data_IF_285261153690
#
_entry.id   IF_285261153690
#
_cell.length_a   1.000
_cell.length_b   1.000
_cell.length_c   1.000
_cell.angle_alpha   90.00
_cell.angle_beta   90.00
_cell.angle_gamma   90.00
#
_symmetry.space_group_name_H-M   'P 1'
#
loop_
_entity.id
_entity.type
_entity.pdbx_description
1 polymer ?
#
# COMPACT_ATOMS: atom_id res chain seq x y z
N UNK A 1 -7.87 -28.71 4.67
CA UNK A 1 -6.83 -28.68 5.43
C UNK A 1 -6.57 -30.41 5.11
N UNK A 2 -5.27 -30.67 4.07
CA UNK A 2 -4.69 -31.76 3.88
C UNK A 2 -2.96 -31.85 5.13
N UNK A 3 -2.91 -32.85 5.99
CA UNK A 3 -2.05 -33.41 6.41
C UNK A 3 -1.27 -33.66 5.84
N UNK A 4 -0.07 -34.06 5.92
CA UNK A 4 0.84 -34.52 5.02
C UNK A 4 2.09 -35.50 6.09
N UNK A 5 2.11 -36.29 6.00
CA UNK A 5 3.97 -37.32 6.85
C UNK A 5 4.35 -36.52 6.20
N UNK A 6 5.41 -36.02 6.92
CA UNK A 6 7.41 -35.72 6.36
C UNK A 6 8.23 -36.38 7.33
N UNK A 7 9.35 -36.24 6.75
CA UNK A 7 10.50 -37.11 7.32
C UNK A 7 10.83 -35.58 8.37
N UNK A 8 11.21 -36.08 9.83
CA UNK A 8 11.71 -35.03 10.69
C UNK A 8 13.04 -34.48 10.43
N UNK A 9 13.04 -33.41 10.49
CA UNK A 9 13.94 -32.28 10.23
C UNK A 9 15.35 -32.51 11.00
N UNK A 10 16.61 -32.63 10.05
CA UNK A 10 17.73 -32.58 11.12
C UNK A 10 17.80 -31.79 12.47
N UNK A 11 17.50 -30.92 12.27
CA UNK A 11 17.18 -29.91 13.42
C UNK A 11 15.85 -28.95 13.71
N UNK A 12 15.83 -28.82 14.82
CA UNK A 12 14.62 -27.54 14.72
C UNK A 12 15.64 -26.46 15.46
N UNK A 13 15.01 -25.39 15.90
CA UNK A 13 15.30 -24.00 16.76
C UNK A 13 14.98 -24.49 18.00
N UNK A 14 15.72 -23.92 18.66
CA UNK A 14 15.77 -23.64 20.43
C UNK A 14 14.32 -23.29 20.76
N UNK A 15 14.22 -23.43 22.19
CA UNK A 15 12.69 -23.32 22.62
C UNK A 15 12.75 -21.99 22.76
N UNK A 16 13.75 -21.48 23.26
CA UNK A 16 13.46 -19.90 24.00
C UNK A 16 13.32 -19.07 22.24
N UNK A 17 13.94 -19.58 21.23
CA UNK A 17 14.24 -18.71 20.22
C UNK A 17 12.78 -19.42 19.88
N UNK A 18 11.88 -20.59 19.44
CA UNK A 18 11.20 -20.84 19.14
C UNK A 18 9.26 -19.78 20.23
N UNK A 19 9.84 -20.02 21.07
CA UNK A 19 9.05 -18.76 22.31
C UNK A 19 9.18 -17.67 22.01
N UNK A 20 10.10 -16.74 21.57
CA UNK A 20 10.41 -15.46 21.33
C UNK A 20 9.42 -15.15 20.17
N UNK A 21 9.82 -16.52 18.60
CA UNK A 21 9.09 -15.84 17.85
C UNK A 21 7.62 -16.08 17.69
N UNK A 22 7.14 -17.55 17.89
CA UNK A 22 5.87 -17.26 18.41
C UNK A 22 4.95 -16.17 19.31
N UNK A 23 5.19 -16.01 20.16
CA UNK A 23 5.13 -15.02 21.49
C UNK A 23 5.18 -13.16 20.07
N UNK A 24 6.20 -13.03 19.37
CA UNK A 24 6.22 -11.87 18.52
C UNK A 24 5.25 -12.02 17.46
N UNK A 25 5.07 -13.33 16.52
CA UNK A 25 4.33 -13.19 15.72
C UNK A 25 2.82 -12.84 15.73
N UNK A 26 2.50 -13.52 16.62
CA UNK A 26 0.96 -13.81 17.52
C UNK A 26 0.89 -12.07 17.62
N UNK A 27 2.01 -11.38 18.59
CA UNK A 27 1.20 -10.09 18.74
C UNK A 27 1.81 -8.91 18.20
N UNK A 28 2.25 -9.44 16.50
CA UNK A 28 2.13 -8.22 15.80
C UNK A 28 1.15 -7.95 15.13
N UNK A 29 0.90 -6.65 15.00
CA UNK A 29 -0.54 -6.15 13.83
C UNK A 29 -0.50 -6.53 13.16
N UNK A 30 -1.27 -7.13 12.72
CA UNK A 30 -1.77 -7.32 11.23
C UNK A 30 -2.91 -7.03 10.83
N UNK A 31 -3.24 -6.28 9.18
CA UNK A 31 -4.54 -6.28 8.63
C UNK A 31 -4.69 -4.69 8.90
N UNK A 32 -5.68 -4.51 9.14
CA UNK A 32 -6.23 -2.47 9.70
C UNK A 32 -6.02 -2.37 10.26
N UNK A 33 -5.62 -1.44 10.74
CA UNK A 33 -5.21 -0.62 11.71
C UNK A 33 -5.95 0.47 11.83
N UNK A 34 -6.54 1.33 11.39
CA UNK A 34 -7.29 2.30 11.13
C UNK A 34 -7.84 3.08 9.66
N UNK A 35 -9.15 3.36 10.11
CA UNK A 35 -9.76 3.87 9.03
C UNK A 35 -9.63 4.98 8.97
N UNK A 36 -9.94 6.21 7.76
CA UNK A 36 -9.93 7.09 6.66
C UNK A 36 -11.05 7.82 7.78
N UNK A 37 -11.17 8.48 8.40
CA UNK A 37 -12.69 9.69 8.96
C UNK A 37 -13.04 10.18 7.79
N UNK A 38 -12.51 11.05 7.01
CA UNK A 38 -12.80 11.41 5.80
C UNK A 38 -13.93 11.07 5.00
N UNK A 39 -13.06 9.79 4.61
CA UNK A 39 -13.71 8.91 3.62
C UNK A 39 -14.23 7.54 3.82
N UNK A 40 -15.85 7.54 3.86
CA UNK A 40 -16.50 5.88 4.92
C UNK A 40 -15.99 4.60 3.38
N UNK A 41 -15.33 3.64 4.07
CA UNK A 41 -14.83 2.50 3.83
C UNK A 41 -13.04 2.64 3.52
N UNK A 42 -12.81 3.72 3.58
CA UNK A 42 -11.16 3.51 3.22
C UNK A 42 -10.26 3.42 3.94
N UNK A 43 -9.50 2.33 4.02
CA UNK A 43 -8.33 2.25 4.73
C UNK A 43 -7.31 3.08 4.84
N UNK A 44 -7.14 3.86 5.98
CA UNK A 44 -6.29 4.66 6.54
C UNK A 44 -4.74 4.12 6.32
N UNK A 45 -5.10 3.38 7.88
CA UNK A 45 -3.54 2.71 7.84
C UNK A 45 -3.69 1.33 8.14
N UNK A 46 -2.75 0.51 7.56
CA UNK A 46 -2.63 -1.15 7.57
C UNK A 46 -1.52 -1.44 8.29
N UNK A 47 -1.18 -2.56 8.10
CA UNK A 47 -0.18 -3.38 8.33
C UNK A 47 0.17 -4.55 8.10
N UNK A 48 0.78 -5.01 7.40
CA UNK A 48 1.38 -7.10 6.65
C UNK A 48 2.41 -7.78 7.19
N UNK A 49 2.17 -8.37 7.89
CA UNK A 49 3.35 -9.43 8.52
C UNK A 49 3.31 -10.54 7.24
N UNK A 50 4.36 -9.56 6.38
CA UNK A 50 4.60 -10.39 5.07
C UNK A 50 5.16 -11.68 4.92
N UNK A 51 5.97 -12.31 5.47
CA UNK A 51 6.92 -13.39 5.72
C UNK A 51 7.60 -13.45 6.65
N UNK A 52 7.93 -15.05 7.06
CA UNK A 52 8.95 -15.37 8.16
C UNK A 52 9.51 -16.45 7.35
N UNK A 53 11.36 -16.01 7.19
CA UNK A 53 12.09 -17.07 6.17
C UNK A 53 12.99 -17.44 7.53
N UNK A 54 13.72 -18.99 7.56
CA UNK A 54 14.24 -19.33 8.07
C UNK A 54 15.74 -19.36 7.03
N UNK A 55 17.35 -19.28 7.72
CA UNK A 55 18.35 -18.85 6.98
C UNK A 55 19.37 -19.82 7.80
N UNK A 56 20.36 -20.05 7.68
CA UNK A 56 21.06 -20.87 8.54
C UNK A 56 21.64 -20.47 10.00
N UNK A 57 21.45 -18.45 9.68
CA UNK A 57 22.34 -18.51 11.29
C UNK A 57 21.17 -17.57 11.75
N UNK A 58 19.64 -17.64 10.89
CA UNK A 58 18.77 -16.60 11.94
C UNK A 58 17.42 -16.24 11.01
N UNK A 59 16.60 -16.02 11.82
CA UNK A 59 14.92 -16.24 11.11
C UNK A 59 14.30 -14.51 11.15
N UNK A 60 14.01 -14.64 9.77
CA UNK A 60 13.56 -12.55 9.35
C UNK A 60 12.63 -12.87 9.63
N UNK A 61 11.85 -11.81 10.02
CA UNK A 61 10.28 -11.84 10.20
C UNK A 61 10.55 -10.43 9.04
N UNK A 62 9.37 -9.95 8.12
CA UNK A 62 9.74 -8.77 7.18
C UNK A 62 7.80 -8.46 7.02
N UNK A 63 7.67 -7.46 7.73
CA UNK A 63 6.48 -6.76 8.10
C UNK A 63 6.10 -5.00 6.85
N UNK A 64 5.65 -4.98 6.44
CA UNK A 64 5.19 -4.02 5.48
C UNK A 64 4.12 -2.92 6.72
N UNK A 65 4.00 -1.89 6.37
CA UNK A 65 2.90 -0.44 7.20
C UNK A 65 2.62 0.14 6.23
N UNK A 66 1.74 0.57 5.81
CA UNK A 66 1.00 1.81 4.74
C UNK A 66 0.39 2.28 5.68
N UNK A 67 -0.08 3.85 5.36
CA UNK A 67 -0.94 4.99 5.43
C UNK A 67 -1.02 6.09 4.79
N UNK A 68 -2.02 6.64 4.47
CA UNK A 68 -2.23 7.94 3.76
C UNK A 68 -1.64 9.11 4.89
N UNK A 69 -1.72 8.66 6.08
CA UNK A 69 -1.01 10.12 7.22
C UNK A 69 0.39 9.50 7.18
N UNK A 70 1.14 10.72 7.21
CA UNK A 70 2.75 10.27 7.58
C UNK A 70 2.51 9.80 9.60
N UNK A 71 2.20 10.33 9.79
CA UNK A 71 2.02 10.07 11.55
C UNK A 71 1.06 8.83 11.46
N UNK A 72 -0.06 8.23 11.01
CA UNK A 72 -0.15 6.60 11.00
C UNK A 72 0.66 5.85 10.73
N UNK A 73 1.69 6.13 9.83
CA UNK A 73 2.47 4.71 9.48
C UNK A 73 3.94 5.06 10.14
N UNK A 74 4.01 6.30 11.30
CA UNK A 74 4.92 5.78 12.29
C UNK A 74 4.73 5.57 13.47
N UNK A 75 3.13 5.40 13.70
CA UNK A 75 2.77 4.74 14.93
C UNK A 75 2.26 3.42 14.67
N UNK A 76 1.93 3.09 13.53
CA UNK A 76 2.00 1.73 12.89
C UNK A 76 3.41 1.05 13.00
N UNK A 77 4.65 1.71 12.28
CA UNK A 77 6.22 1.26 12.81
C UNK A 77 6.29 0.79 14.08
N UNK A 78 6.14 2.11 14.26
CA UNK A 78 6.57 1.95 15.97
C UNK A 78 6.18 0.79 16.75
N UNK A 79 4.84 0.94 16.82
CA UNK A 79 4.00 -0.62 17.66
C UNK A 79 4.82 -1.68 17.06
N UNK A 80 4.96 -2.45 15.48
CA UNK A 80 5.28 -3.18 15.05
C UNK A 80 6.83 -3.14 15.85
N UNK A 81 7.42 -2.55 15.30
CA UNK A 81 9.14 -2.33 16.20
C UNK A 81 9.24 -2.67 17.40
N UNK A 82 8.12 -2.24 18.39
CA UNK A 82 8.68 -2.56 19.73
C UNK A 82 8.09 -4.09 19.87
N UNK A 83 7.18 -4.95 19.54
CA UNK A 83 6.90 -5.98 19.46
C UNK A 83 8.15 -6.56 19.17
N UNK A 84 9.12 -6.50 17.97
CA UNK A 84 10.06 -7.57 17.83
C UNK A 84 11.52 -6.67 18.48
N UNK A 85 11.40 -5.84 19.10
CA UNK A 85 12.50 -5.48 19.79
C UNK A 85 12.34 -6.24 21.41
N UNK A 86 11.30 -6.17 21.53
CA UNK A 86 10.35 -6.86 23.08
C UNK A 86 11.00 -8.13 23.04
N UNK A 87 10.71 -8.89 21.87
CA UNK A 87 11.37 -10.37 21.56
C UNK A 87 12.76 -10.71 21.58
N UNK A 88 13.57 -9.25 21.38
CA UNK A 88 15.06 -9.23 21.46
C UNK A 88 15.60 -9.70 20.12
N UNK A 89 14.58 -9.48 18.73
CA UNK A 89 15.35 -9.42 17.78
C UNK A 89 15.65 -8.05 17.48
N UNK A 90 16.76 -7.76 16.50
CA UNK A 90 17.37 -6.44 15.99
C UNK A 90 16.46 -6.32 14.59
N UNK A 91 15.60 -4.85 14.73
CA UNK A 91 14.69 -4.61 13.74
C UNK A 91 15.46 -3.64 13.18
N UNK A 92 15.16 -3.49 11.47
CA UNK A 92 15.72 -2.45 10.76
C UNK A 92 14.35 -2.27 9.81
N UNK A 93 14.12 -0.59 9.74
CA UNK A 93 13.56 0.11 9.31
C UNK A 93 13.96 0.39 7.49
N UNK A 94 13.51 0.28 6.67
CA UNK A 94 13.76 1.22 5.41
C UNK A 94 12.89 2.02 5.20
N UNK A 95 13.30 2.68 4.20
CA UNK A 95 12.88 4.53 4.00
C UNK A 95 11.26 3.42 3.18
N UNK A 96 10.02 3.51 3.40
CA UNK A 96 8.98 3.46 2.47
C UNK A 96 8.55 4.36 1.63
N UNK A 97 7.77 4.54 1.14
CA UNK A 97 6.51 5.73 0.32
C UNK A 97 5.69 6.26 1.09
N UNK A 98 6.10 7.92 0.99
CA UNK A 98 5.66 8.43 1.96
C UNK A 98 3.81 8.50 1.45
N UNK A 99 3.08 8.93 2.86
CA UNK A 99 1.60 9.01 2.45
C UNK A 99 1.21 9.85 1.73
N UNK A 100 0.03 9.34 0.61
CA UNK A 100 -0.65 10.39 -0.31
C UNK A 100 -2.42 10.67 0.60
N UNK A 101 -2.40 11.93 1.25
CA UNK A 101 -3.55 12.09 1.53
C UNK A 101 -4.75 12.37 0.68
N UNK A 102 -5.70 12.01 0.05
CA UNK A 102 -6.44 12.38 -0.38
C UNK A 102 -7.13 13.62 -0.43
N UNK A 103 -6.78 14.50 -1.79
CA UNK A 103 -7.68 15.87 -1.77
C UNK A 103 -9.15 16.03 -2.46
N UNK A 104 -9.88 16.39 -1.69
CA UNK A 104 -11.30 15.98 -2.22
C UNK A 104 -11.79 17.44 -2.84
N UNK A 105 -10.64 18.70 -2.94
CA UNK A 105 -11.15 19.68 -3.34
C UNK A 105 -10.27 19.71 -4.43
N UNK A 106 -9.52 18.98 -4.87
CA UNK A 106 -8.52 18.79 -5.98
C UNK A 106 -9.19 19.35 -7.64
N UNK A 107 -8.87 20.63 -8.03
CA UNK A 107 -9.19 21.28 -9.13
C UNK A 107 -8.58 20.20 -10.42
N UNK A 108 -7.83 19.64 -10.72
CA UNK A 108 -7.24 18.86 -11.21
C UNK A 108 -8.32 17.27 -11.07
N UNK A 109 -8.53 16.88 -10.60
CA UNK A 109 -9.71 15.72 -10.07
C UNK A 109 -10.97 16.18 -10.79
N UNK A 110 -11.50 17.89 -10.56
CA UNK A 110 -12.41 17.87 -10.90
C UNK A 110 -13.04 18.01 -12.79
N UNK A 111 -11.61 18.54 -12.99
CA UNK A 111 -10.98 18.36 -14.39
C UNK A 111 -11.08 16.63 -14.86
N UNK A 112 -10.26 16.39 -14.58
CA UNK A 112 -10.79 14.93 -15.17
C UNK A 112 -11.36 14.32 -14.86
N UNK A 113 -12.35 14.45 -14.09
CA UNK A 113 -13.94 13.83 -13.93
C UNK A 113 -14.96 14.27 -15.02
N UNK A 114 -14.98 15.76 -15.16
CA UNK A 114 -15.72 16.51 -16.04
C UNK A 114 -15.35 15.87 -17.63
N UNK A 115 -13.61 15.59 -17.92
CA UNK A 115 -13.17 15.05 -19.37
C UNK A 115 -13.53 13.77 -19.27
N UNK A 116 -14.01 12.86 -18.64
CA UNK A 116 -14.33 11.51 -18.87
C UNK A 116 -15.97 11.44 -18.69
N UNK A 117 -16.73 12.64 -18.12
CA UNK A 117 -18.15 12.23 -18.29
C UNK A 117 -18.68 12.94 -19.68
N UNK A 118 -17.75 13.74 -19.94
CA UNK A 118 -17.89 13.95 -21.39
C UNK A 118 -17.61 13.05 -22.48
N UNK A 119 -16.50 12.57 -22.44
CA UNK A 119 -16.10 11.92 -23.47
C UNK A 119 -16.99 10.03 -23.30
N UNK A 120 -17.47 10.29 -22.46
CA UNK A 120 -17.66 8.23 -22.28
C UNK A 120 -19.40 8.45 -21.48
N UNK A 121 -20.28 9.86 -21.26
CA UNK A 121 -21.37 9.88 -20.68
C UNK A 121 -21.46 8.79 -19.12
N UNK A 122 -20.60 8.81 -18.61
CA UNK A 122 -20.21 8.25 -17.67
C UNK A 122 -19.74 8.72 -16.12
N UNK A 123 -19.94 9.12 -15.20
CA UNK A 123 -19.29 9.53 -13.96
C UNK A 123 -18.55 8.27 -13.31
N UNK A 124 -17.16 8.60 -13.70
CA UNK A 124 -16.29 7.90 -12.70
C UNK A 124 -16.08 7.51 -11.44
N UNK A 125 -15.68 6.67 -11.36
CA UNK A 125 -15.05 6.23 -9.44
C UNK A 125 -14.41 6.54 -9.17
N UNK A 126 -14.47 7.87 -8.19
CA UNK A 126 -13.38 8.10 -7.45
C UNK A 126 -12.63 7.58 -6.34
N UNK A 127 -11.62 7.22 -6.50
CA UNK A 127 -11.62 6.37 -5.19
C UNK A 127 -9.79 6.84 -4.98
N UNK A 128 -9.70 6.83 -3.28
CA UNK A 128 -8.41 7.20 -2.70
C UNK A 128 -7.76 5.78 -2.19
N UNK A 129 -6.78 5.34 -2.29
CA UNK A 129 -5.98 3.91 -1.79
C UNK A 129 -4.78 4.58 -0.67
N UNK A 130 -4.91 3.53 0.25
CA UNK A 130 -3.95 3.76 1.53
C UNK A 130 -2.14 3.15 0.87
N UNK A 131 -2.46 2.71 -0.11
CA UNK A 131 -0.36 2.73 -0.38
C UNK A 131 -0.23 3.78 -0.91
N UNK A 132 1.66 3.87 -0.61
CA UNK A 132 2.44 4.43 -1.77
C UNK A 132 2.15 4.74 -2.83
N UNK A 133 1.94 6.09 -3.58
CA UNK A 133 1.89 6.22 -5.19
C UNK A 133 3.27 7.01 -5.28
N UNK A 134 3.07 6.91 -6.29
CA UNK A 134 4.31 7.98 -7.01
C UNK A 134 4.34 9.51 -6.97
N UNK A 135 2.69 9.64 -6.72
CA UNK A 135 2.38 10.75 -6.30
C UNK A 135 2.96 11.30 -4.67
N UNK A 136 2.74 10.91 -3.92
CA UNK A 136 3.72 11.22 -2.62
C UNK A 136 5.17 11.24 -2.46
N UNK A 137 5.73 11.08 -3.13
CA UNK A 137 7.26 11.31 -3.53
C UNK A 137 7.31 12.72 -3.72
N UNK A 138 5.99 13.12 -5.10
CA UNK A 138 6.18 14.14 -5.45
C UNK A 138 5.50 15.17 -4.32
N UNK A 139 5.04 15.02 -3.90
CA UNK A 139 4.35 15.91 -2.93
C UNK A 139 5.28 16.31 -1.75
N UNK A 140 5.97 15.31 -1.59
CA UNK A 140 7.24 15.58 -0.27
C UNK A 140 7.92 16.95 -1.19
N UNK A 141 8.27 16.61 -2.14
CA UNK A 141 9.01 17.94 -2.67
C UNK A 141 8.07 19.34 -3.19
N UNK A 142 6.90 18.89 -3.98
CA UNK A 142 6.22 19.65 -4.02
C UNK A 142 4.75 20.27 -3.02
N UNK A 143 4.75 19.92 -1.97
CA UNK A 143 3.43 20.55 -1.32
C UNK A 143 2.16 20.40 -1.41
N UNK A 144 2.48 21.62 -2.35
CA UNK A 144 1.16 22.01 -3.14
C UNK A 144 0.65 21.76 -4.69
N UNK A 145 1.36 20.82 -4.97
CA UNK A 145 1.24 20.02 -5.98
C UNK A 145 0.30 19.10 -6.28
N UNK A 146 -1.17 20.00 -7.15
CA UNK A 146 -2.50 18.90 -7.23
C UNK A 146 -2.00 17.98 -8.08
N UNK A 147 -2.56 16.71 -7.81
CA UNK A 147 -2.50 15.88 -8.79
C UNK A 147 -3.55 14.67 -8.53
N UNK A 148 -3.59 14.39 -9.47
CA UNK A 148 -4.46 12.74 -9.63
C UNK A 148 -4.08 11.59 -10.36
N UNK A 149 -4.34 10.17 -10.19
CA UNK A 149 -3.78 8.56 -10.98
C UNK A 149 -4.93 8.25 -11.34
N UNK A 150 -4.58 8.06 -12.66
CA UNK A 150 -5.56 7.55 -13.54
C UNK A 150 -4.71 6.65 -14.45
N UNK A 151 -5.55 5.60 -15.24
CA UNK A 151 -4.46 4.69 -16.23
C UNK A 151 -5.69 3.92 -16.76
N UNK A 152 -5.14 2.73 -17.96
CA UNK A 152 -5.85 1.91 -18.30
C UNK A 152 -6.12 0.87 -16.90
N UNK A 153 -7.16 0.06 -17.72
CA UNK A 153 -7.33 -1.20 -16.49
C UNK A 153 -6.12 -2.52 -16.44
N UNK A 154 -6.00 -2.65 -15.04
CA UNK A 154 -5.05 -3.03 -15.03
C UNK A 154 -5.70 -4.55 -14.02
N UNK A 155 -5.30 -6.12 -14.37
CA UNK A 155 -5.42 -7.09 -13.68
C UNK A 155 -4.38 -7.55 -13.27
N UNK A 156 -4.51 -8.08 -11.60
CA UNK A 156 -3.39 -9.23 -11.14
C UNK A 156 -2.14 -8.62 -11.03
N UNK A 157 -2.47 -7.25 -10.44
CA UNK A 157 -1.27 -6.46 -10.52
C UNK A 157 -0.16 -7.06 -9.17
N UNK A 158 0.78 -6.51 -9.82
CA UNK A 158 1.51 -7.49 -8.36
C UNK A 158 2.01 -9.31 -8.34
N UNK A 159 1.58 -9.51 -9.67
CA UNK A 159 1.52 -11.03 -9.36
C UNK A 159 2.06 -11.39 -10.70
N UNK A 160 2.48 -12.57 -11.24
CA UNK A 160 3.24 -13.03 -12.42
C UNK A 160 1.95 -13.16 -13.28
N UNK A 161 0.65 -12.91 -13.51
CA UNK A 161 -0.59 -12.48 -14.35
C UNK A 161 -0.85 -11.15 -14.29
N UNK A 162 -0.01 -10.50 -14.07
CA UNK A 162 -0.41 -8.88 -14.60
C UNK A 162 -0.77 -8.61 -15.78
N UNK A 163 -2.04 -8.26 -15.78
CA UNK A 163 -1.95 -7.44 -17.64
C UNK A 163 -2.53 -6.56 -17.98
N UNK A 164 -2.46 -6.47 -18.96
CA UNK A 164 -3.75 -4.62 -18.63
C UNK A 164 -4.44 -5.10 -19.98
N UNK A 165 -5.29 -4.45 -19.96
CA UNK A 165 -6.71 -4.40 -21.06
C UNK A 165 -6.82 -3.83 -21.90
N UNK A 166 -6.32 -4.24 -23.36
CA UNK A 166 -5.97 -3.30 -24.09
C UNK A 166 -7.16 -2.55 -24.88
N UNK A 167 -8.33 -2.71 -24.64
CA UNK A 167 -9.61 -1.81 -25.00
C UNK A 167 -9.15 -0.66 -24.23
N UNK A 168 -8.97 -0.65 -22.79
CA UNK A 168 -9.04 0.66 -21.93
C UNK A 168 -7.64 1.31 -22.02
N UNK A 169 -6.81 0.80 -23.22
CA UNK A 169 -5.85 2.03 -23.90
C UNK A 169 -6.31 3.26 -24.78
N UNK A 170 -6.33 2.69 -24.97
CA UNK A 170 -7.32 4.48 -26.09
C UNK A 170 -7.98 4.57 -25.26
N UNK A 171 -9.22 4.49 -24.71
CA UNK A 171 -10.24 5.15 -23.70
C UNK A 171 -9.14 6.13 -22.76
N UNK A 172 -8.22 5.57 -22.23
CA UNK A 172 -7.27 6.22 -21.41
C UNK A 172 -6.60 7.14 -21.88
N UNK A 173 -6.02 7.02 -23.04
CA UNK A 173 -5.14 7.95 -23.96
C UNK A 173 -6.23 8.92 -24.22
N UNK A 174 -7.41 8.89 -25.35
CA UNK A 174 -7.76 9.87 -25.35
C UNK A 174 -8.64 10.90 -24.39
N UNK A 175 -8.72 10.11 -22.98
CA UNK A 175 -9.21 10.86 -21.55
C UNK A 175 -8.13 12.06 -21.22
N UNK A 176 -6.44 11.17 -21.03
CA UNK A 176 -5.43 12.01 -21.16
C UNK A 176 -5.68 13.42 -22.50
N UNK A 177 -5.84 13.06 -23.21
CA UNK A 177 -5.34 14.13 -24.45
C UNK A 177 -6.31 15.38 -24.05
N UNK A 178 -7.62 14.75 -23.64
CA UNK A 178 -8.73 15.88 -23.38
C UNK A 178 -8.31 16.48 -22.05
N UNK A 179 -8.06 16.14 -21.22
CA UNK A 179 -7.83 16.82 -20.15
C UNK A 179 -6.82 17.69 -20.40
N UNK A 180 -5.50 17.11 -20.96
CA UNK A 180 -4.40 18.10 -21.18
C UNK A 180 -4.75 19.21 -22.29
N UNK A 181 -5.79 19.22 -22.72
CA UNK A 181 -6.67 20.29 -23.06
C UNK A 181 -7.40 21.30 -23.09
N UNK A 182 -7.78 20.91 -21.59
CA UNK A 182 -9.14 21.60 -20.73
C UNK A 182 -8.42 22.01 -19.79
N UNK A 183 -6.78 21.86 -19.22
CA UNK A 183 -6.39 22.47 -18.00
C UNK A 183 -6.04 24.17 -18.78
N UNK A 184 -6.53 24.83 -17.23
CA UNK A 184 -6.23 26.37 -17.50
C UNK A 184 -4.86 27.16 -17.71
N UNK A 185 -4.49 27.37 -18.82
CA UNK A 185 -3.12 28.07 -18.68
C UNK A 185 -3.52 29.21 -17.85
N UNK A 186 -2.11 29.24 -16.98
CA UNK A 186 -2.23 30.48 -15.54
C UNK A 186 -1.06 31.51 -16.83
#
# INVERSE_FOLDING_TARGET
MELHEEAMPAFVIDEETQRRLVMAVSACPHGVHAWSPAIKGLVETSTNLASVKFYDDKIQVTTSQRSSLESGKEDINTMVRNVFLLAGAKVESGDGYPGWAPNTDSEILKIVVASYERLFGKTPVVRAIHAGLECGLFLEKYPNLDMVSFGPTLRGVHSPDEKVEIKTVDMWYRHLLDVLKNIPVK
#
